data_IF_843077011497
#
_entry.id   IF_843077011497
#
_cell.length_a   1.000
_cell.length_b   1.000
_cell.length_c   1.000
_cell.angle_alpha   90.00
_cell.angle_beta   90.00
_cell.angle_gamma   90.00
#
_symmetry.space_group_name_H-M   'P 1'
#
loop_
_entity.id
_entity.type
_entity.pdbx_description
1 polymer ?
#
# COMPACT_ATOMS: atom_id res chain seq x y z
N UNK A 1 -28.11 -6.55 63.50
CA UNK A 1 -27.18 -7.35 63.98
C UNK A 1 -26.27 -8.12 62.74
N UNK A 2 -25.27 -8.30 63.19
CA UNK A 2 -24.14 -8.22 61.92
C UNK A 2 -23.39 -9.14 61.72
N UNK A 3 -22.75 -9.50 60.44
CA UNK A 3 -21.89 -10.43 59.73
C UNK A 3 -22.12 -10.26 58.56
N UNK A 4 -21.01 -10.19 57.61
CA UNK A 4 -19.70 -10.01 57.50
C UNK A 4 -18.96 -9.56 56.75
N UNK A 5 -17.84 -9.52 56.86
CA UNK A 5 -16.64 -8.56 56.41
C UNK A 5 -15.92 -9.28 55.08
N UNK A 6 -15.55 -8.34 53.76
CA UNK A 6 -14.85 -9.35 52.63
C UNK A 6 -13.93 -7.49 53.07
N UNK A 7 -12.55 -8.20 52.57
CA UNK A 7 -11.41 -7.32 52.62
C UNK A 7 -10.98 -7.65 51.45
N UNK A 8 -10.61 -6.41 50.49
CA UNK A 8 -9.86 -6.22 49.40
C UNK A 8 -9.29 -5.46 49.59
N UNK A 9 -8.13 -5.02 49.77
CA UNK A 9 -6.68 -4.05 49.26
C UNK A 9 -6.67 -3.73 48.21
N UNK A 10 -6.58 -2.51 47.93
CA UNK A 10 -5.57 -2.39 47.13
C UNK A 10 -5.57 -0.69 46.89
N UNK A 11 -3.69 -0.09 47.70
CA UNK A 11 -3.48 1.20 47.88
C UNK A 11 -4.09 2.22 46.39
N UNK A 12 -4.39 3.64 46.93
CA UNK A 12 -3.58 4.39 46.15
C UNK A 12 -2.42 5.72 46.89
N UNK A 13 -1.96 6.54 46.03
CA UNK A 13 -1.13 7.64 46.43
C UNK A 13 0.35 7.34 46.52
N UNK A 14 1.48 7.90 46.28
CA UNK A 14 1.27 8.75 45.08
C UNK A 14 2.73 9.34 44.99
N UNK A 15 3.79 9.91 44.25
CA UNK A 15 5.07 10.85 44.58
C UNK A 15 5.78 10.70 43.21
N UNK A 16 6.17 11.94 42.55
CA UNK A 16 7.24 11.95 41.95
C UNK A 16 7.30 11.85 40.45
N UNK A 17 7.25 12.31 39.56
CA UNK A 17 8.09 13.17 39.04
C UNK A 17 9.40 13.52 39.42
N UNK A 18 10.56 12.92 38.56
CA UNK A 18 11.77 13.91 37.59
C UNK A 18 11.91 12.95 36.55
N UNK A 19 12.21 13.78 35.71
CA UNK A 19 12.40 14.00 34.40
C UNK A 19 13.90 14.72 33.94
N UNK A 20 14.71 13.80 33.16
CA UNK A 20 16.15 14.28 32.65
C UNK A 20 17.37 13.68 33.57
N UNK A 21 18.50 13.48 32.88
CA UNK A 21 18.74 13.53 31.81
C UNK A 21 19.73 12.06 31.57
N UNK A 22 20.23 11.96 29.86
CA UNK A 22 21.40 12.55 29.66
C UNK A 22 21.54 11.49 28.11
N UNK A 23 22.00 11.33 27.28
CA UNK A 23 22.96 10.82 26.21
C UNK A 23 22.57 9.89 25.37
N UNK A 24 21.66 10.16 24.05
CA UNK A 24 21.75 9.21 22.66
C UNK A 24 23.27 9.03 22.26
N UNK A 25 23.86 7.87 22.69
CA UNK A 25 24.78 7.86 22.11
C UNK A 25 24.27 6.28 21.23
N UNK A 26 24.28 6.57 20.17
CA UNK A 26 23.74 5.74 19.39
C UNK A 26 25.04 4.64 19.18
N UNK A 27 24.61 3.24 19.50
CA UNK A 27 25.57 2.48 18.93
C UNK A 27 24.22 0.90 18.91
N UNK A 28 23.44 1.06 17.75
CA UNK A 28 23.20 -0.38 17.60
C UNK A 28 24.08 -0.96 16.40
N UNK A 29 25.44 -1.22 16.46
CA UNK A 29 25.41 -1.95 15.46
C UNK A 29 24.80 -3.55 15.00
N UNK A 30 23.68 -3.13 14.03
CA UNK A 30 23.39 -3.95 13.58
C UNK A 30 24.17 -4.64 12.33
N UNK A 31 23.74 -6.41 12.47
CA UNK A 31 24.81 -6.68 10.98
C UNK A 31 23.72 -6.53 10.25
N UNK A 32 24.01 -5.69 9.07
CA UNK A 32 23.32 -5.33 7.73
C UNK A 32 23.21 -6.69 7.18
N UNK A 33 22.10 -7.89 7.17
CA UNK A 33 21.49 -8.16 6.13
C UNK A 33 21.36 -7.86 5.13
N UNK A 34 22.09 -7.41 4.11
CA UNK A 34 21.92 -6.20 2.78
C UNK A 34 21.23 -7.20 1.84
N UNK A 35 20.10 -7.89 1.99
CA UNK A 35 19.06 -8.34 1.42
C UNK A 35 19.24 -7.27 0.21
N UNK A 36 20.03 -7.44 -0.87
CA UNK A 36 19.84 -6.40 -2.22
C UNK A 36 18.16 -6.57 -2.65
N UNK A 37 18.10 -5.55 -2.22
CA UNK A 37 16.78 -4.95 -3.04
C UNK A 37 16.82 -4.83 -4.34
N UNK A 38 15.96 -5.67 -4.93
CA UNK A 38 16.23 -6.38 -6.72
C UNK A 38 16.08 -4.74 -6.74
N UNK A 39 16.52 -3.41 -7.93
CA UNK A 39 16.51 -1.94 -8.37
C UNK A 39 15.43 -2.34 -9.58
N UNK A 40 13.82 -2.88 -9.29
CA UNK A 40 13.19 -2.96 -10.19
C UNK A 40 12.58 -1.70 -10.58
N UNK A 41 12.93 -1.10 -11.66
CA UNK A 41 12.41 0.26 -12.43
C UNK A 41 10.97 -0.01 -13.05
N UNK A 42 10.23 0.96 -12.58
CA UNK A 42 8.45 0.92 -13.04
C UNK A 42 8.87 1.17 -14.48
N UNK A 43 7.76 0.55 -15.67
CA UNK A 43 8.05 0.92 -17.12
C UNK A 43 7.21 2.29 -17.40
N UNK A 44 8.04 3.25 -17.67
CA UNK A 44 7.16 4.79 -17.60
C UNK A 44 6.35 4.78 -19.09
N UNK A 45 6.73 3.74 -20.15
CA UNK A 45 5.92 4.37 -21.45
C UNK A 45 4.74 3.95 -21.26
N UNK A 46 3.82 2.87 -20.29
CA UNK A 46 2.26 2.60 -20.79
C UNK A 46 1.38 3.22 -20.91
N UNK A 47 0.67 3.27 -22.11
CA UNK A 47 -0.15 3.70 -22.51
C UNK A 47 -1.69 3.57 -22.23
N UNK A 48 -1.71 1.81 -22.25
CA UNK A 48 -3.23 1.24 -21.58
C UNK A 48 -3.07 0.38 -20.83
N UNK A 49 -4.13 0.04 -19.92
CA UNK A 49 -4.90 -0.58 -18.72
C UNK A 49 -4.14 -1.92 -19.01
N UNK A 50 -4.13 -2.44 -20.16
CA UNK A 50 -3.51 -3.79 -20.77
C UNK A 50 -2.17 -3.98 -20.20
N UNK A 51 -1.24 -3.37 -20.64
CA UNK A 51 0.04 -2.83 -20.39
C UNK A 51 0.28 -2.87 -19.17
N UNK A 52 -0.44 -2.24 -18.18
CA UNK A 52 -0.18 -1.63 -16.94
C UNK A 52 -0.50 -3.46 -15.99
N UNK A 53 -1.63 -3.95 -16.12
CA UNK A 53 -2.27 -5.04 -15.69
C UNK A 53 -1.02 -6.16 -16.21
N UNK A 54 -0.65 -6.38 -17.42
CA UNK A 54 0.43 -6.68 -17.98
C UNK A 54 1.69 -6.95 -17.33
N UNK A 55 2.26 -5.69 -16.83
CA UNK A 55 3.68 -5.47 -16.18
C UNK A 55 2.87 -5.81 -14.82
N UNK A 56 1.84 -5.81 -13.78
CA UNK A 56 1.21 -6.74 -12.85
C UNK A 56 1.60 -8.34 -12.24
N UNK A 57 1.02 -8.67 -13.71
CA UNK A 57 0.62 -10.18 -13.60
C UNK A 57 1.67 -11.07 -14.24
N UNK A 58 2.92 -10.54 -15.37
CA UNK A 58 3.62 -11.29 -15.61
C UNK A 58 4.81 -10.71 -15.82
N UNK A 59 4.95 -9.28 -15.51
CA UNK A 59 6.33 -8.34 -15.84
C UNK A 59 6.38 -8.02 -17.85
N UNK A 60 6.81 -7.20 -18.25
CA UNK A 60 7.17 -6.64 -18.90
C UNK A 60 8.27 -7.35 -19.79
N UNK A 61 9.04 -7.62 -19.61
CA UNK A 61 10.19 -8.11 -20.08
C UNK A 61 10.47 -9.60 -19.32
N UNK A 62 11.03 -10.36 -20.48
CA UNK A 62 11.52 -11.77 -20.49
C UNK A 62 12.53 -11.82 -19.68
N UNK A 63 11.70 -12.17 -17.92
CA UNK A 63 13.19 -12.26 -16.87
C UNK A 63 12.86 -11.34 -16.21
N UNK A 64 11.58 -10.29 -16.66
CA UNK A 64 11.26 -9.25 -15.00
C UNK A 64 10.35 -9.77 -14.35
N UNK A 65 10.70 -9.69 -13.09
CA UNK A 65 9.84 -10.08 -11.90
C UNK A 65 8.34 -9.73 -12.07
N UNK A 66 7.46 -10.39 -12.06
CA UNK A 66 6.10 -9.54 -11.70
C UNK A 66 5.99 -8.79 -10.88
N UNK A 67 4.82 -7.51 -11.06
CA UNK A 67 5.24 -6.73 -9.81
C UNK A 67 4.19 -7.11 -8.56
N UNK A 68 3.36 -7.87 -8.78
CA UNK A 68 2.57 -8.68 -7.47
C UNK A 68 3.38 -9.59 -6.90
N UNK A 69 4.40 -9.87 -7.61
CA UNK A 69 5.60 -10.62 -6.96
C UNK A 69 6.45 -10.35 -5.76
N UNK A 70 6.81 -8.89 -6.56
CA UNK A 70 7.65 -7.91 -5.76
C UNK A 70 6.91 -7.71 -4.97
N UNK A 71 5.52 -6.92 -4.49
CA UNK A 71 4.82 -6.50 -3.54
C UNK A 71 4.21 -7.33 -2.50
N UNK A 72 4.15 -9.05 -2.72
CA UNK A 72 4.06 -9.81 -1.90
C UNK A 72 5.36 -9.71 -1.35
N UNK A 73 6.49 -9.94 -1.98
CA UNK A 73 8.20 -10.21 -1.44
C UNK A 73 9.00 -9.11 -0.69
N UNK A 74 8.59 -8.57 -1.16
CA UNK A 74 9.23 -7.20 -0.67
C UNK A 74 8.47 -6.01 -0.18
N UNK A 75 7.17 -5.85 0.12
CA UNK A 75 6.22 -4.94 0.47
C UNK A 75 6.68 -3.81 -0.72
N UNK A 76 6.49 -2.50 0.69
CA UNK A 76 6.90 -1.25 -0.04
C UNK A 76 8.61 -1.30 0.00
N UNK A 77 9.66 -2.05 0.61
CA UNK A 77 11.13 -1.80 0.40
C UNK A 77 11.64 -2.07 -1.14
N UNK A 78 10.92 -2.42 -1.62
CA UNK A 78 11.28 -2.32 -3.65
C UNK A 78 10.97 -1.28 -3.73
N UNK A 79 10.97 0.41 -3.14
CA UNK A 79 10.06 0.94 -3.33
C UNK A 79 10.98 2.06 -3.01
N UNK A 80 11.81 2.35 -2.42
CA UNK A 80 12.56 2.82 -1.61
C UNK A 80 12.90 4.03 -2.56
N UNK A 81 13.03 4.75 -3.08
CA UNK A 81 13.04 5.76 -4.45
C UNK A 81 11.17 6.72 -4.57
N UNK A 82 11.89 7.75 -3.91
CA UNK A 82 10.31 8.56 -4.17
C UNK A 82 10.06 8.84 -5.69
N UNK A 83 10.28 8.31 -6.64
CA UNK A 83 10.00 8.19 -8.09
C UNK A 83 9.26 7.19 -8.59
N UNK A 84 9.49 5.83 -7.67
CA UNK A 84 9.06 5.04 -7.62
C UNK A 84 7.97 4.47 -7.01
N UNK A 85 7.55 4.98 -5.65
CA UNK A 85 6.52 5.26 -4.80
C UNK A 85 5.58 6.45 -5.53
N UNK A 86 5.76 7.42 -6.57
CA UNK A 86 4.72 8.05 -7.18
C UNK A 86 4.05 7.28 -8.55
N UNK A 87 5.26 6.40 -8.82
CA UNK A 87 4.68 5.63 -10.15
C UNK A 87 3.51 4.27 -9.78
N UNK A 88 4.29 3.76 -8.42
CA UNK A 88 3.24 3.02 -8.23
C UNK A 88 1.48 3.23 -7.59
N UNK A 89 1.60 4.37 -7.06
CA UNK A 89 0.37 5.44 -7.05
C UNK A 89 -0.57 5.39 -7.86
N UNK A 90 -0.02 5.73 -9.33
CA UNK A 90 -0.39 5.18 -10.42
C UNK A 90 -1.24 3.52 -10.73
N UNK A 91 -0.87 2.87 -10.34
CA UNK A 91 -1.18 1.29 -10.15
C UNK A 91 -2.13 1.55 -9.46
N UNK A 92 -3.30 2.13 -8.67
CA UNK A 92 -4.38 2.43 -8.27
C UNK A 92 -5.83 2.03 -9.23
N UNK A 93 -5.16 1.72 -10.52
CA UNK A 93 -5.61 1.43 -11.73
C UNK A 93 -5.47 0.03 -11.76
N UNK A 94 -4.92 -0.63 -10.58
CA UNK A 94 -5.15 -2.38 -10.49
C UNK A 94 -6.20 -2.92 -9.47
N UNK A 95 -6.25 -1.93 -7.87
CA UNK A 95 -7.02 -1.80 -7.52
C UNK A 95 -8.13 -1.91 -8.08
N UNK A 96 -8.78 -1.02 -8.97
CA UNK A 96 -9.86 -0.77 -9.86
C UNK A 96 -10.46 -2.00 -10.92
N UNK A 97 -9.27 -2.43 -11.51
CA UNK A 97 -9.40 -4.40 -11.80
C UNK A 97 -10.22 -4.68 -11.11
N UNK A 98 -9.47 -5.33 -9.50
CA UNK A 98 -9.94 -6.28 -8.62
C UNK A 98 -11.62 -5.64 -7.98
N UNK A 99 -11.32 -4.45 -7.84
CA UNK A 99 -13.10 -4.19 -7.71
C UNK A 99 -14.37 -4.11 -8.51
N UNK A 100 -13.72 -4.02 -9.55
CA UNK A 100 -14.91 -4.34 -10.83
C UNK A 100 -15.22 -6.12 -11.43
N UNK A 101 -13.95 -6.41 -11.02
CA UNK A 101 -14.02 -8.27 -10.48
C UNK A 101 -14.72 -8.54 -9.58
N UNK A 102 -15.10 -7.77 -8.44
CA UNK A 102 -15.47 -8.64 -7.20
C UNK A 102 -16.69 -8.27 -7.12
N UNK A 103 -17.08 -6.72 -7.77
CA UNK A 103 -18.52 -5.88 -7.58
C UNK A 103 -19.11 -6.68 -8.54
N UNK A 104 -18.66 -6.62 -9.88
CA UNK A 104 -19.52 -7.66 -11.12
C UNK A 104 -19.70 -8.84 -11.32
N UNK A 105 -18.73 -9.33 -10.48
CA UNK A 105 -18.59 -11.11 -10.60
C UNK A 105 -17.44 -11.39 -12.20
N UNK A 106 -17.15 -10.47 -12.86
CA UNK A 106 -16.69 -10.99 -13.87
C UNK A 106 -14.71 -10.97 -13.99
N UNK A 107 -14.48 -11.91 -14.94
CA UNK A 107 -13.20 -12.43 -15.21
C UNK A 107 -12.61 -10.91 -15.45
N UNK A 108 -11.18 -11.21 -14.70
CA UNK A 108 -10.28 -10.07 -14.59
C UNK A 108 -9.72 -9.49 -16.42
N UNK A 109 -9.73 -10.36 -17.02
CA UNK A 109 -10.03 -9.50 -18.65
C UNK A 109 -10.88 -8.87 -18.90
N UNK A 110 -12.33 -9.47 -18.49
CA UNK A 110 -13.27 -8.56 -18.88
C UNK A 110 -13.23 -7.20 -17.89
N UNK A 111 -12.91 -7.10 -16.80
CA UNK A 111 -12.45 -6.10 -15.89
C UNK A 111 -11.70 -5.25 -16.45
N UNK A 112 -10.47 -5.31 -17.12
CA UNK A 112 -9.26 -4.98 -17.86
C UNK A 112 -10.46 -4.04 -18.87
N UNK A 113 -10.67 -5.09 -19.49
CA UNK A 113 -11.73 -4.29 -20.55
C UNK A 113 -12.58 -3.38 -20.82
N UNK A 114 -13.63 -3.57 -19.60
CA UNK A 114 -14.14 -2.48 -19.08
C UNK A 114 -13.68 -0.90 -18.21
N UNK A 115 -12.71 -0.98 -18.30
CA UNK A 115 -11.66 0.04 -17.23
C UNK A 115 -10.89 0.65 -18.57
N UNK A 116 -10.72 -0.02 -19.49
CA UNK A 116 -10.26 0.50 -20.89
C UNK A 116 -10.95 1.58 -21.88
N UNK A 117 -12.51 0.56 -21.86
CA UNK A 117 -13.62 1.48 -22.29
C UNK A 117 -13.98 2.69 -21.26
N UNK A 118 -13.75 2.84 -20.62
CA UNK A 118 -13.97 3.75 -19.49
C UNK A 118 -13.23 4.82 -19.47
N UNK A 119 -11.93 4.35 -20.22
CA UNK A 119 -10.68 5.28 -20.36
C UNK A 119 -11.12 5.99 -21.63
N UNK A 120 -11.26 5.52 -22.71
CA UNK A 120 -11.67 6.10 -23.96
C UNK A 120 -10.00 6.22 -24.48
N UNK A 121 -10.38 7.53 -25.33
CA UNK A 121 -9.42 8.39 -25.95
C UNK A 121 -8.72 9.16 -24.72
N UNK A 122 -8.66 9.09 -23.23
CA UNK A 122 -8.39 9.95 -22.55
C UNK A 122 -6.50 9.43 -22.15
N UNK A 123 -5.63 10.07 -21.48
CA UNK A 123 -4.66 9.56 -21.11
C UNK A 123 -4.59 8.43 -19.66
N UNK A 124 -3.77 7.47 -19.39
CA UNK A 124 -3.69 7.00 -18.55
C UNK A 124 -3.97 7.71 -17.52
N UNK A 125 -2.79 8.63 -17.12
CA UNK A 125 -2.68 9.77 -16.05
C UNK A 125 -3.78 10.38 -15.53
N UNK A 126 -5.20 10.80 -17.04
CA UNK A 126 -6.46 11.00 -16.14
C UNK A 126 -7.10 9.97 -15.65
N UNK A 127 -7.16 8.77 -16.50
CA UNK A 127 -7.61 7.67 -15.45
C UNK A 127 -7.64 7.86 -14.34
N UNK A 128 -6.18 7.94 -14.07
CA UNK A 128 -5.80 7.54 -12.53
C UNK A 128 -6.16 8.85 -11.55
N UNK A 129 -6.23 10.30 -11.83
CA UNK A 129 -6.79 11.05 -11.28
C UNK A 129 -8.14 10.78 -10.99
N UNK A 130 -8.95 10.68 -12.16
CA UNK A 130 -10.09 10.37 -11.77
C UNK A 130 -10.90 9.15 -11.28
N UNK A 131 -9.58 8.07 -11.20
CA UNK A 131 -10.49 7.66 -9.84
C UNK A 131 -9.96 7.53 -8.62
N UNK A 132 -8.69 8.82 -8.56
CA UNK A 132 -8.05 9.06 -6.96
C UNK A 132 -9.01 10.05 -6.46
N UNK A 133 -9.83 11.01 -7.43
CA UNK A 133 -11.10 11.49 -7.02
C UNK A 133 -12.52 10.97 -6.59
N UNK A 134 -12.64 9.73 -7.31
CA UNK A 134 -13.95 9.29 -6.87
C UNK A 134 -13.29 8.59 -5.69
N UNK A 135 -12.33 7.84 -5.43
CA UNK A 135 -11.91 7.55 -3.89
C UNK A 135 -12.04 8.20 -2.92
N UNK A 136 -12.24 9.49 -3.12
CA UNK A 136 -11.71 11.21 -2.01
C UNK A 136 -13.13 10.77 -1.30
N UNK A 137 -13.96 11.41 -3.01
CA UNK A 137 -15.75 11.28 -2.47
C UNK A 137 -16.15 10.10 -1.90
N UNK A 138 -16.07 9.52 -2.20
CA UNK A 138 -16.79 7.79 -1.37
C UNK A 138 -16.27 7.64 -0.25
N UNK A 139 -15.29 8.55 0.51
CA UNK A 139 -14.58 8.09 1.76
C UNK A 139 -14.76 9.77 2.10
N UNK A 140 -15.68 10.70 1.99
CA UNK A 140 -15.63 12.05 2.30
C UNK A 140 -17.46 11.98 2.69
N UNK A 141 -18.05 11.23 1.68
CA UNK A 141 -19.44 10.73 2.07
C UNK A 141 -20.24 9.68 3.17
N UNK A 142 -19.35 9.24 3.50
CA UNK A 142 -18.85 7.96 4.48
C UNK A 142 -18.27 8.61 6.01
N UNK A 143 -18.95 9.68 6.10
CA UNK A 143 -18.15 10.72 7.50
C UNK A 143 -19.18 11.47 8.01
#
# INVERSE_FOLDING_TARGET
>A
MCGEANENDHQVETSSVDREMDGSSSSNNTPHDQQDTPIYVLSRNLTTVHEVWKEWDKGLRRGDPAVKDLEAKYKAKWRDSEKERKFFSKRKIIDEIYGIHEKDHVSITEAVNRLEARRGKRSLDRLWKDLNQQNKRSRDDNR
#
